data_IF_312155390874
#
_entry.id   IF_312155390874
#
_cell.length_a   1.000
_cell.length_b   1.000
_cell.length_c   1.000
_cell.angle_alpha   90.00
_cell.angle_beta   90.00
_cell.angle_gamma   90.00
#
_symmetry.space_group_name_H-M   'P 1'
#
loop_
_entity.id
_entity.type
_entity.pdbx_description
1 polymer ?
#
# COMPACT_ATOMS: atom_id res chain seq x y z
N UNK A 1 -6.36 7.34 14.04
CA UNK A 1 -5.93 5.55 14.16
C UNK A 1 -4.63 6.06 14.37
N UNK A 2 -3.90 5.55 15.29
CA UNK A 2 -2.58 5.47 15.76
C UNK A 2 -1.94 4.65 14.77
N UNK A 3 -0.63 4.85 14.43
CA UNK A 3 0.30 4.09 14.04
C UNK A 3 0.83 2.98 15.19
N UNK A 4 0.99 1.79 14.92
CA UNK A 4 1.71 0.89 15.31
C UNK A 4 3.39 0.63 14.64
N UNK A 5 4.03 0.99 15.44
CA UNK A 5 5.84 0.63 15.26
C UNK A 5 5.94 -0.96 15.83
N UNK A 6 6.71 -1.61 15.18
CA UNK A 6 7.37 -2.36 15.60
C UNK A 6 8.80 -2.48 16.04
N UNK A 7 9.64 -2.30 16.98
CA UNK A 7 11.08 -1.79 17.30
C UNK A 7 11.75 -3.27 17.71
N UNK A 8 12.32 -3.57 16.98
CA UNK A 8 13.78 -5.00 17.19
C UNK A 8 14.97 -4.42 17.49
N UNK A 9 15.31 -4.79 18.62
CA UNK A 9 17.08 -4.12 19.26
C UNK A 9 17.17 -5.54 20.47
N UNK A 10 17.97 -6.25 20.44
CA UNK A 10 18.65 -6.97 21.52
C UNK A 10 18.81 -6.27 22.43
N UNK A 11 19.20 -4.78 22.36
CA UNK A 11 19.57 -4.25 23.63
C UNK A 11 18.41 -3.99 24.17
N UNK A 12 17.68 -4.47 25.70
CA UNK A 12 16.81 -3.55 26.17
C UNK A 12 16.90 -2.46 26.79
N UNK A 13 17.65 -1.37 27.11
CA UNK A 13 17.98 -0.36 27.22
C UNK A 13 17.41 0.90 26.15
N UNK A 14 17.92 0.27 24.72
CA UNK A 14 17.41 0.91 23.24
C UNK A 14 15.79 0.69 23.82
N UNK A 15 15.23 -0.50 23.63
CA UNK A 15 14.33 -0.72 23.49
C UNK A 15 13.49 0.20 24.81
N UNK A 16 14.00 0.25 25.29
CA UNK A 16 12.93 0.90 26.56
C UNK A 16 13.54 2.46 26.52
N UNK A 17 14.54 3.18 25.91
CA UNK A 17 14.22 4.58 25.51
C UNK A 17 13.62 5.18 23.87
N UNK A 18 13.62 3.66 23.16
CA UNK A 18 12.46 4.03 21.58
C UNK A 18 11.05 4.22 22.71
N UNK A 19 10.72 2.80 23.40
CA UNK A 19 9.60 3.36 24.30
C UNK A 19 9.38 4.38 24.31
N UNK A 20 9.77 5.25 25.54
CA UNK A 20 10.14 6.48 26.19
C UNK A 20 9.81 7.66 24.88
N UNK A 21 10.70 7.47 23.54
CA UNK A 21 10.78 8.70 22.93
C UNK A 21 8.88 8.24 22.05
N UNK A 22 8.78 7.31 21.55
CA UNK A 22 7.84 7.00 20.46
C UNK A 22 6.35 6.75 21.41
N UNK A 23 6.36 6.36 22.48
CA UNK A 23 4.98 5.43 22.98
C UNK A 23 3.78 6.55 23.34
N UNK A 24 4.30 7.52 23.14
CA UNK A 24 3.17 8.93 23.90
C UNK A 24 2.63 9.25 22.31
N UNK A 25 2.92 8.88 21.07
CA UNK A 25 2.29 9.39 19.83
C UNK A 25 2.34 7.86 18.88
N UNK A 26 3.05 6.54 19.34
CA UNK A 26 2.41 5.43 18.53
C UNK A 26 2.27 4.27 19.34
N UNK A 27 0.95 3.45 18.87
CA UNK A 27 1.34 1.80 19.57
C UNK A 27 2.23 1.17 18.85
N UNK A 28 3.32 0.71 20.06
CA UNK A 28 4.57 0.10 20.08
C UNK A 28 4.34 -1.40 20.42
N UNK A 29 5.04 -2.30 19.43
CA UNK A 29 5.82 -3.51 19.54
C UNK A 29 6.62 -4.01 19.58
N UNK A 30 7.26 -4.74 20.67
CA UNK A 30 9.09 -4.72 20.73
C UNK A 30 8.96 -6.10 20.74
N UNK A 31 10.66 -6.39 20.24
CA UNK A 31 10.76 -7.63 20.07
C UNK A 31 12.75 -7.15 19.79
N UNK A 32 13.07 -8.63 20.88
CA UNK A 32 14.62 -8.39 21.41
C UNK A 32 15.12 -9.12 20.19
N UNK A 33 14.59 -9.57 19.15
CA UNK A 33 15.38 -10.39 18.32
C UNK A 33 14.33 -10.56 16.56
N UNK A 34 14.91 -10.68 15.40
CA UNK A 34 14.23 -10.96 14.40
C UNK A 34 13.48 -11.91 14.52
N UNK A 35 13.40 -13.03 15.15
CA UNK A 35 12.55 -14.16 15.27
C UNK A 35 11.02 -13.77 16.05
N UNK A 36 11.79 -13.13 17.01
CA UNK A 36 10.59 -12.70 17.75
C UNK A 36 9.29 -11.66 16.83
N UNK A 37 10.19 -11.16 16.16
CA UNK A 37 9.84 -9.88 15.14
C UNK A 37 9.21 -10.41 14.03
N UNK A 38 9.43 -11.45 13.52
CA UNK A 38 8.65 -12.51 12.71
C UNK A 38 6.73 -12.62 13.23
N UNK A 39 7.25 -12.98 14.33
CA UNK A 39 5.75 -13.77 15.21
C UNK A 39 4.96 -12.55 15.23
N UNK A 40 5.96 -11.20 15.63
CA UNK A 40 4.69 -10.36 15.94
C UNK A 40 3.92 -9.75 14.32
N UNK A 41 4.52 -9.38 13.35
CA UNK A 41 4.00 -10.01 12.41
C UNK A 41 3.14 -10.41 11.64
N UNK A 42 3.08 -11.69 12.21
CA UNK A 42 2.51 -12.74 11.64
C UNK A 42 1.10 -12.25 12.34
N UNK A 43 0.98 -11.67 13.63
CA UNK A 43 -0.18 -11.47 14.84
C UNK A 43 -0.76 -10.38 14.78
N UNK A 44 -0.29 -9.37 14.51
CA UNK A 44 -0.75 -7.89 14.84
C UNK A 44 -0.59 -7.08 13.43
N UNK A 45 -0.92 -6.00 12.54
CA UNK A 45 -0.60 -4.72 12.04
C UNK A 45 0.17 -4.01 12.54
N UNK A 46 1.23 -4.02 11.54
CA UNK A 46 2.64 -3.01 11.63
C UNK A 46 2.40 -2.14 10.67
N UNK A 47 2.75 -0.87 10.94
CA UNK A 47 2.28 0.30 10.24
C UNK A 47 3.80 1.01 9.47
N UNK A 48 4.96 0.29 10.70
CA UNK A 48 6.31 0.58 10.41
C UNK A 48 7.47 -0.39 11.56
N UNK A 49 8.63 -0.31 10.84
CA UNK A 49 9.67 -1.06 11.41
C UNK A 49 11.04 -0.37 11.93
N UNK A 50 11.04 -0.58 12.81
CA UNK A 50 12.59 0.29 13.55
C UNK A 50 13.24 -1.01 13.83
N UNK A 51 14.74 -1.41 13.20
CA UNK A 51 15.58 -2.54 13.61
C UNK A 51 16.86 -1.99 13.92
N UNK A 52 17.83 -2.40 14.95
CA UNK A 52 19.39 -2.86 15.00
C UNK A 52 19.42 -3.55 13.70
N UNK A 53 20.71 -2.94 12.88
CA UNK A 53 20.98 -3.98 12.47
C UNK A 53 22.22 -5.01 12.88
N UNK A 54 22.70 -5.07 14.13
CA UNK A 54 23.72 -5.74 14.77
C UNK A 54 23.13 -6.87 16.26
N UNK A 55 22.45 -7.46 15.34
CA UNK A 55 21.86 -8.54 16.29
C UNK A 55 22.20 -10.20 16.49
N UNK A 56 21.83 -10.52 16.84
CA UNK A 56 22.12 -12.10 17.37
C UNK A 56 21.23 -12.90 16.39
N UNK A 57 21.59 -13.97 15.78
CA UNK A 57 20.45 -14.97 14.92
C UNK A 57 20.33 -14.33 13.49
N UNK A 58 18.80 -13.42 13.19
CA UNK A 58 18.68 -12.85 12.25
C UNK A 58 18.79 -11.79 12.33
N UNK A 59 20.32 -10.98 11.71
CA UNK A 59 20.59 -9.59 12.13
C UNK A 59 19.53 -8.60 10.98
N UNK A 60 19.47 -7.30 11.23
CA UNK A 60 18.07 -6.20 10.80
C UNK A 60 18.73 -6.36 9.55
N UNK A 61 19.82 -6.44 8.53
CA UNK A 61 19.64 -6.57 6.61
C UNK A 61 18.99 -8.11 6.33
N UNK A 62 18.91 -8.73 7.35
CA UNK A 62 18.38 -9.97 7.04
C UNK A 62 16.64 -10.14 7.02
N UNK A 63 16.52 -9.18 7.86
CA UNK A 63 15.44 -9.40 8.42
C UNK A 63 14.45 -7.85 7.57
N UNK A 64 15.14 -7.18 7.03
CA UNK A 64 14.86 -6.46 5.93
C UNK A 64 14.53 -6.76 5.20
N UNK A 65 15.55 -8.13 4.63
CA UNK A 65 15.55 -8.67 2.95
C UNK A 65 14.00 -9.65 3.17
N UNK A 66 14.17 -10.47 4.25
CA UNK A 66 12.68 -11.73 4.72
C UNK A 66 11.36 -10.20 4.66
N UNK A 67 11.15 -9.13 4.86
CA UNK A 67 10.32 -8.23 4.49
C UNK A 67 9.97 -8.06 3.92
N UNK A 68 11.26 -7.13 2.94
CA UNK A 68 11.11 -6.63 1.38
C UNK A 68 10.60 -7.94 0.36
N UNK A 69 11.12 -9.01 0.90
CA UNK A 69 10.66 -10.34 0.17
C UNK A 69 8.73 -10.97 -0.18
N UNK A 70 8.24 -10.68 1.28
CA UNK A 70 7.12 -11.36 1.64
C UNK A 70 6.52 -10.36 0.70
N UNK A 71 5.41 -10.78 0.16
CA UNK A 71 4.25 -10.36 -0.30
C UNK A 71 3.27 -9.73 0.70
N UNK A 72 3.39 -9.52 1.30
CA UNK A 72 2.39 -9.88 3.10
C UNK A 72 2.74 -8.52 3.80
N UNK A 73 4.29 -8.26 3.51
CA UNK A 73 5.02 -7.33 4.07
C UNK A 73 5.82 -6.28 4.01
N UNK A 74 6.02 -6.86 2.32
CA UNK A 74 7.18 -5.62 1.77
C UNK A 74 6.24 -4.34 1.80
N UNK A 75 5.22 -4.00 1.96
CA UNK A 75 4.52 -2.85 2.02
C UNK A 75 5.01 -1.62 2.87
N UNK A 76 5.60 -2.50 4.24
CA UNK A 76 5.92 -2.01 5.40
C UNK A 76 7.13 -1.04 5.50
N UNK A 77 7.32 0.35 5.45
CA UNK A 77 8.64 0.90 5.99
C UNK A 77 9.16 0.54 7.09
N UNK A 78 10.85 0.23 6.80
CA UNK A 78 11.73 -0.43 7.19
C UNK A 78 12.95 0.63 7.56
N UNK A 79 13.02 1.00 8.74
CA UNK A 79 14.46 2.06 9.05
C UNK A 79 15.20 1.17 10.11
N UNK A 80 16.61 1.06 9.65
CA UNK A 80 17.62 0.43 10.05
C UNK A 80 18.39 1.28 10.95
N UNK A 81 18.63 1.64 12.47
CA UNK A 81 19.62 1.43 12.67
C UNK A 81 21.80 1.28 12.77
N UNK A 82 22.07 1.57 12.85
CA UNK A 82 23.67 1.61 12.62
C UNK A 82 24.30 2.35 13.52
N UNK A 83 25.59 1.71 14.39
CA UNK A 83 26.62 2.26 14.56
C UNK A 83 27.97 2.16 13.52
N UNK A 84 27.33 2.09 12.40
CA UNK A 84 28.42 1.27 10.99
C UNK A 84 28.61 2.85 10.10
N UNK A 85 29.15 3.63 10.07
CA UNK A 85 29.51 5.09 8.95
C UNK A 85 30.33 4.53 7.82
N UNK A 86 29.97 3.19 7.36
CA UNK A 86 31.09 2.59 6.39
C UNK A 86 30.18 2.45 5.27
N UNK A 87 31.19 3.66 4.14
CA UNK A 87 30.21 3.21 2.80
C UNK A 87 30.03 2.43 2.07
N UNK A 88 30.11 0.91 2.61
CA UNK A 88 29.93 -0.03 2.24
C UNK A 88 28.58 -0.76 2.96
N UNK A 89 28.20 -0.46 4.50
CA UNK A 89 27.23 -0.43 5.35
C UNK A 89 26.33 0.11 4.47
N UNK A 90 25.94 1.27 3.77
CA UNK A 90 24.99 2.77 3.27
C UNK A 90 24.73 1.76 1.86
N UNK A 91 25.49 0.88 1.24
CA UNK A 91 25.27 0.12 -0.06
C UNK A 91 24.60 -1.08 0.61
N UNK A 92 25.09 -1.58 1.19
CA UNK A 92 24.15 -3.20 1.18
C UNK A 92 23.38 -2.87 1.89
N UNK A 93 22.59 -2.06 2.54
CA UNK A 93 21.33 -0.99 3.01
C UNK A 93 20.42 -0.91 2.04
N UNK A 94 21.15 0.04 1.00
CA UNK A 94 20.14 0.35 -0.22
C UNK A 94 19.51 -1.33 -0.89
N UNK A 95 20.57 -2.10 -1.05
CA UNK A 95 20.53 -3.66 -1.73
C UNK A 95 19.33 -4.04 -1.10
N UNK A 96 19.13 -3.74 0.05
CA UNK A 96 18.21 -5.07 1.00
C UNK A 96 16.48 -4.50 0.84
N UNK A 97 16.56 -2.64 0.75
CA UNK A 97 15.35 -1.63 0.04
C UNK A 97 15.08 -1.45 1.48
N UNK A 98 15.96 -0.91 2.34
CA UNK A 98 15.40 -0.41 3.92
C UNK A 98 14.99 0.97 3.00
N UNK A 99 14.24 1.88 3.90
CA UNK A 99 13.46 2.95 3.55
C UNK A 99 14.13 4.23 4.02
N UNK A 100 14.73 3.91 5.26
CA UNK A 100 15.85 4.49 5.90
C UNK A 100 16.60 4.03 6.64
N UNK A 101 17.63 4.89 7.12
CA UNK A 101 19.31 4.54 7.55
C UNK A 101 19.51 6.15 8.41
N UNK A 102 19.46 5.51 9.81
CA UNK A 102 19.79 6.32 11.23
C UNK A 102 20.75 5.81 11.50
N UNK A 103 21.86 6.64 11.88
CA UNK A 103 23.19 6.57 12.57
C UNK A 103 23.20 6.67 13.66
N UNK A 104 23.75 5.57 14.68
CA UNK A 104 23.87 5.65 16.22
C UNK A 104 25.03 6.59 16.90
N UNK A 105 24.91 7.70 17.06
CA UNK A 105 24.07 8.34 18.13
C UNK A 105 23.26 9.04 17.52
N UNK A 106 21.76 9.09 17.88
CA UNK A 106 20.97 9.99 17.18
C UNK A 106 20.63 10.59 18.13
N UNK A 107 19.86 11.79 17.57
CA UNK A 107 18.54 12.73 18.83
C UNK A 107 17.11 12.21 18.62
N UNK A 108 15.93 11.76 19.73
CA UNK A 108 15.27 11.73 19.55
C UNK A 108 14.03 12.68 19.00
N UNK A 109 14.36 13.81 18.62
CA UNK A 109 13.75 14.82 17.86
C UNK A 109 13.70 13.96 16.40
N UNK A 110 14.99 13.95 16.02
CA UNK A 110 15.43 13.76 14.42
C UNK A 110 14.96 12.57 14.53
N UNK A 111 14.90 11.20 15.01
CA UNK A 111 14.29 10.09 14.82
C UNK A 111 12.52 9.95 14.55
N UNK A 112 12.03 10.82 15.85
CA UNK A 112 11.04 11.34 15.68
C UNK A 112 9.97 12.21 14.30
N UNK A 113 10.60 13.08 13.78
CA UNK A 113 10.54 13.76 12.10
C UNK A 113 10.61 12.84 11.12
N UNK A 114 11.95 11.80 11.57
CA UNK A 114 12.09 11.36 10.34
C UNK A 114 11.17 10.43 9.83
N UNK A 115 10.50 9.61 10.88
CA UNK A 115 9.63 8.85 11.19
C UNK A 115 7.91 9.02 10.76
N UNK A 116 7.76 10.60 11.28
CA UNK A 116 6.52 11.21 10.63
C UNK A 116 6.32 11.53 9.17
N UNK A 117 7.37 11.93 8.94
CA UNK A 117 7.63 12.15 7.51
C UNK A 117 7.60 11.21 6.50
N UNK A 118 8.01 9.99 7.18
CA UNK A 118 7.99 8.34 6.27
C UNK A 118 6.77 8.20 6.46
N UNK A 119 5.86 8.64 7.11
CA UNK A 119 4.31 7.86 7.61
C UNK A 119 3.75 8.81 6.50
N UNK A 120 3.67 9.82 6.96
CA UNK A 120 2.95 10.71 6.16
C UNK A 120 2.70 10.38 4.69
N UNK A 121 4.30 10.52 4.20
CA UNK A 121 4.33 10.08 2.76
C UNK A 121 3.30 8.85 2.45
N UNK A 122 3.95 7.87 3.06
CA UNK A 122 2.86 6.83 2.64
C UNK A 122 1.32 7.16 2.57
N UNK A 123 0.70 7.94 3.76
CA UNK A 123 -0.49 8.32 3.82
C UNK A 123 -0.89 9.00 2.27
N UNK A 124 -0.10 10.20 1.73
CA UNK A 124 -0.08 10.93 0.50
C UNK A 124 -0.47 9.76 -0.32
N UNK A 125 0.58 9.25 -0.31
CA UNK A 125 0.80 7.69 -1.74
C UNK A 125 -0.69 6.57 -1.65
N UNK A 126 -1.02 6.25 -0.80
CA UNK A 126 -2.37 5.65 -0.64
C UNK A 126 -3.34 6.44 -1.00
N UNK A 127 -3.62 8.03 -0.56
CA UNK A 127 -4.54 8.81 -0.96
C UNK A 127 -4.58 8.40 -2.38
N UNK A 128 -3.52 9.09 -2.69
CA UNK A 128 -3.64 9.23 -4.50
C UNK A 128 -4.06 8.29 -5.17
N UNK A 129 -3.60 6.91 -4.63
CA UNK A 129 -3.60 5.57 -5.34
C UNK A 129 -5.69 5.14 -5.37
N UNK A 130 -5.81 5.45 -4.11
CA UNK A 130 -7.65 5.43 -4.08
C UNK A 130 -8.26 6.50 -4.87
N UNK A 131 -7.51 7.66 -5.82
CA UNK A 131 -8.40 8.57 -6.22
C UNK A 131 -8.15 8.12 -7.94
N UNK A 132 -6.79 7.53 -8.03
CA UNK A 132 -6.40 6.72 -9.41
C UNK A 132 -5.59 5.68 -9.03
N UNK A 133 -6.71 5.10 -9.14
CA UNK A 133 -6.07 2.85 -9.21
C UNK A 133 -5.11 2.71 -9.97
N UNK A 134 -4.37 2.18 -10.01
CA UNK A 134 -3.28 1.83 -11.56
C UNK A 134 -2.80 2.47 -12.16
N UNK A 135 -2.88 3.92 -12.55
CA UNK A 135 -2.47 4.92 -12.81
C UNK A 135 -0.52 5.50 -13.25
N UNK A 136 -0.35 4.82 -12.19
CA UNK A 136 1.17 5.14 -12.15
C UNK A 136 1.63 4.18 -10.31
N UNK A 137 1.40 2.98 -11.05
CA UNK A 137 2.26 1.69 -10.24
C UNK A 137 3.82 1.86 -9.99
N UNK A 138 3.94 2.69 -10.61
CA UNK A 138 5.60 2.44 -10.16
C UNK A 138 5.44 4.13 -8.78
N UNK A 139 5.01 4.77 -9.19
CA UNK A 139 4.87 5.86 -7.81
C UNK A 139 4.28 5.04 -6.63
N UNK A 140 3.36 4.27 -6.60
CA UNK A 140 2.50 3.58 -5.66
C UNK A 140 3.13 2.12 -5.04
N UNK A 141 4.06 1.62 -5.82
CA UNK A 141 4.84 0.49 -5.18
C UNK A 141 6.32 1.00 -4.28
N UNK A 142 6.29 0.43 -3.16
CA UNK A 142 6.96 0.82 -2.46
C UNK A 142 8.49 -0.10 -2.18
N UNK A 143 8.17 -1.24 -2.96
CA UNK A 143 8.92 -2.77 -3.36
C UNK A 143 8.74 -2.75 -4.54
N UNK A 144 9.50 -3.58 -5.36
CA UNK A 144 10.07 -4.74 -7.01
C UNK A 144 8.72 -5.37 -6.66
N UNK A 145 8.17 -5.99 -5.09
CA UNK A 145 7.40 -7.05 -5.15
C UNK A 145 6.17 -6.24 -5.03
N UNK A 146 5.86 -5.14 -4.19
CA UNK A 146 4.42 -4.74 -4.74
C UNK A 146 3.92 -3.82 -6.10
N UNK A 147 5.20 -3.66 -6.65
CA UNK A 147 5.10 -3.71 -8.43
C UNK A 147 4.25 -4.78 -8.99
N UNK A 148 5.18 -5.85 -8.63
CA UNK A 148 4.93 -6.94 -9.46
C UNK A 148 3.40 -7.23 -8.80
N UNK A 149 2.97 -7.15 -7.80
CA UNK A 149 1.71 -7.72 -7.20
C UNK A 149 0.55 -6.33 -7.65
N UNK A 150 0.76 -5.46 -7.81
CA UNK A 150 -0.15 -4.04 -8.21
C UNK A 150 -0.60 -4.74 -9.80
N UNK A 151 0.79 -4.72 -10.82
CA UNK A 151 0.38 -4.88 -12.21
C UNK A 151 -0.28 -6.50 -12.60
N UNK A 152 0.35 -7.32 -11.30
CA UNK A 152 -0.77 -8.43 -11.57
C UNK A 152 -2.24 -8.61 -11.52
N UNK A 153 -2.49 -7.80 -10.24
CA UNK A 153 -3.91 -7.54 -10.05
C UNK A 153 -4.45 -6.63 -11.27
N UNK A 154 -3.80 -5.27 -11.56
CA UNK A 154 -4.37 -4.62 -12.86
C UNK A 154 -4.97 -5.56 -13.64
N UNK A 155 -3.75 -6.52 -14.20
CA UNK A 155 -4.06 -7.01 -15.37
C UNK A 155 -4.85 -7.97 -15.36
N UNK A 156 -5.55 -8.84 -13.75
CA UNK A 156 -6.71 -9.79 -13.60
C UNK A 156 -7.86 -9.11 -13.86
N UNK A 157 -7.58 -7.90 -12.94
CA UNK A 157 -9.21 -6.92 -13.19
C UNK A 157 -9.71 -6.21 -14.71
N UNK A 158 -8.49 -5.99 -15.15
CA UNK A 158 -8.81 -5.36 -16.43
C UNK A 158 -9.51 -6.59 -17.35
N UNK A 159 -8.76 -7.75 -17.43
CA UNK A 159 -9.22 -8.75 -18.52
C UNK A 159 -10.73 -9.21 -17.95
N UNK A 160 -10.98 -9.04 -16.76
CA UNK A 160 -12.27 -9.07 -16.23
C UNK A 160 -13.31 -8.55 -16.03
N UNK A 161 -13.15 -7.43 -16.16
CA UNK A 161 -13.52 -5.99 -15.87
C UNK A 161 -15.46 -6.22 -16.42
N UNK A 162 -15.45 -6.67 -17.61
CA UNK A 162 -16.68 -6.82 -17.84
C UNK A 162 -17.49 -8.17 -17.55
N UNK A 163 -17.35 -8.98 -16.40
CA UNK A 163 -17.92 -10.00 -15.89
C UNK A 163 -18.65 -9.08 -14.48
N UNK A 164 -20.04 -9.31 -14.32
CA UNK A 164 -20.46 -8.67 -13.38
C UNK A 164 -20.25 -9.92 -12.03
N UNK A 165 -19.70 -10.88 -12.22
CA UNK A 165 -19.72 -11.95 -11.09
C UNK A 165 -18.17 -11.32 -10.39
N UNK A 166 -17.19 -10.73 -10.97
CA UNK A 166 -16.03 -10.62 -10.44
C UNK A 166 -15.85 -10.17 -9.19
N UNK A 167 -15.22 -10.71 -8.15
CA UNK A 167 -15.70 -10.69 -6.69
C UNK A 167 -13.70 -10.92 -6.13
N UNK A 168 -13.92 -10.88 -4.70
CA UNK A 168 -12.60 -10.74 -4.18
C UNK A 168 -12.22 -12.34 -3.57
N UNK A 169 -13.00 -13.55 -4.48
CA UNK A 169 -12.65 -14.80 -4.26
C UNK A 169 -11.81 -14.99 -5.39
N UNK A 170 -12.55 -14.79 -6.42
CA UNK A 170 -11.16 -15.36 -7.92
C UNK A 170 -10.12 -13.93 -7.80
N UNK A 171 -10.03 -13.04 -7.16
CA UNK A 171 -8.80 -12.68 -7.43
C UNK A 171 -7.56 -13.36 -6.13
N UNK A 172 -8.21 -13.59 -5.08
CA UNK A 172 -7.37 -14.09 -3.89
C UNK A 172 -6.73 -15.76 -4.60
N UNK A 173 -7.84 -16.27 -5.39
CA UNK A 173 -7.14 -17.43 -5.85
C UNK A 173 -5.99 -17.42 -7.19
N UNK A 174 -6.37 -16.21 -7.93
CA UNK A 174 -5.62 -15.69 -8.75
C UNK A 174 -4.16 -15.03 -8.55
N UNK A 175 -4.24 -14.22 -6.98
CA UNK A 175 -2.89 -14.19 -7.04
C UNK A 175 -2.70 -14.91 -5.60
N UNK A 176 -2.67 -16.61 -5.94
CA UNK A 176 -2.57 -17.49 -4.99
C UNK A 176 -2.53 -16.78 -3.25
N UNK A 177 -3.36 -16.29 -2.66
CA UNK A 177 -3.83 -15.40 -1.61
C UNK A 177 -4.99 -16.22 -0.79
N UNK A 178 -4.87 -15.87 0.86
CA UNK A 178 -5.86 -16.12 1.10
C UNK A 178 -7.16 -14.89 1.26
N UNK A 179 -8.39 -14.79 1.41
CA UNK A 179 -8.81 -13.74 1.07
C UNK A 179 -8.74 -12.74 1.87
N UNK A 180 -8.01 -13.04 3.31
CA UNK A 180 -8.03 -12.39 4.64
C UNK A 180 -6.35 -11.32 3.89
N UNK A 181 -5.90 -12.53 3.30
CA UNK A 181 -4.57 -11.74 3.40
C UNK A 181 -4.56 -10.90 1.82
N UNK A 182 -5.28 -10.48 1.08
CA UNK A 182 -5.28 -10.12 0.25
C UNK A 182 -6.45 -8.81 0.51
N UNK A 183 -7.31 -8.98 1.20
CA UNK A 183 -7.65 -7.58 1.65
C UNK A 183 -6.73 -7.30 2.62
N UNK A 184 -6.08 -7.10 3.57
CA UNK A 184 -4.83 -6.59 4.41
C UNK A 184 -3.81 -6.46 3.30
N UNK A 185 -3.79 -6.73 2.49
CA UNK A 185 -2.21 -6.15 1.26
C UNK A 185 -3.15 -4.87 0.18
N UNK A 186 -4.56 -5.30 -0.11
CA UNK A 186 -5.21 -3.89 -0.93
C UNK A 186 -5.43 -3.04 -0.31
N UNK A 187 -5.71 -2.83 1.45
CA UNK A 187 -5.86 -2.04 2.17
C UNK A 187 -4.25 -1.61 2.52
N UNK A 188 -3.37 -2.15 2.45
CA UNK A 188 -2.13 -1.56 3.32
C UNK A 188 -1.21 -0.82 1.85
N UNK A 189 -1.73 -1.31 0.67
CA UNK A 189 -1.36 -0.39 -0.62
C UNK A 189 -2.05 1.17 -0.42
N UNK A 190 -3.37 1.01 -0.37
CA UNK A 190 -4.83 2.07 -0.72
C UNK A 190 -5.61 1.90 0.56
N UNK A 191 -6.59 2.44 0.67
CA UNK A 191 -7.74 3.14 1.73
C UNK A 191 -9.07 2.11 0.91
N UNK A 192 -8.74 1.75 -0.25
CA UNK A 192 -10.03 1.14 -0.90
C UNK A 192 -10.01 -0.55 -0.29
N UNK A 193 -11.22 -0.77 -0.02
CA UNK A 193 -11.29 -2.28 0.00
C UNK A 193 -11.26 -3.11 -1.67
N UNK A 194 -11.22 -4.35 -1.85
CA UNK A 194 -10.91 -5.00 -3.41
C UNK A 194 -12.36 -4.72 -3.95
N UNK A 195 -13.43 -4.86 -3.39
CA UNK A 195 -14.58 -4.61 -4.11
C UNK A 195 -14.42 -3.08 -4.33
N UNK A 196 -14.30 -1.92 -3.75
CA UNK A 196 -13.90 -0.28 -4.27
C UNK A 196 -13.24 -0.38 -4.88
N UNK A 197 -11.82 -1.14 -5.19
CA UNK A 197 -11.21 -1.06 -6.53
C UNK A 197 -11.36 -1.67 -7.64
N UNK A 198 -12.25 -2.37 -7.46
CA UNK A 198 -12.71 -2.65 -8.68
C UNK A 198 -13.77 -2.23 -9.26
N UNK A 199 -14.51 -1.80 -8.14
CA UNK A 199 -15.64 -0.70 -8.84
C UNK A 199 -14.86 0.56 -9.52
N UNK A 200 -14.24 1.21 -8.78
CA UNK A 200 -13.51 2.37 -9.27
C UNK A 200 -13.24 1.98 -10.16
N UNK A 201 -12.34 1.14 -10.85
CA UNK A 201 -11.60 0.57 -11.83
C UNK A 201 -12.35 -0.18 -13.45
N UNK A 202 -13.70 -0.27 -12.82
CA UNK A 202 -14.70 -0.13 -13.81
C UNK A 202 -15.56 1.29 -14.26
N UNK A 203 -15.51 2.22 -13.11
CA UNK A 203 -16.42 3.49 -13.20
C UNK A 203 -14.79 4.20 -14.27
N UNK A 204 -14.12 4.41 -14.23
CA UNK A 204 -12.49 4.54 -14.63
C UNK A 204 -12.75 4.05 -16.36
N UNK A 205 -12.76 2.81 -16.47
CA UNK A 205 -13.23 2.67 -17.84
C UNK A 205 -14.27 3.09 -18.40
N UNK A 206 -15.49 3.06 -17.56
CA UNK A 206 -16.71 4.03 -17.97
C UNK A 206 -16.22 4.95 -18.73
N UNK A 207 -15.29 6.32 -17.91
CA UNK A 207 -15.16 7.36 -18.54
C UNK A 207 -14.20 7.37 -20.03
N UNK A 208 -13.69 6.67 -19.93
CA UNK A 208 -13.09 6.72 -21.07
C UNK A 208 -13.84 6.14 -22.40
N UNK A 209 -14.99 5.20 -22.39
CA UNK A 209 -15.35 4.33 -23.15
C UNK A 209 -16.57 5.60 -23.50
N UNK A 210 -16.85 6.00 -22.34
CA UNK A 210 -17.89 7.80 -22.72
C UNK A 210 -16.99 8.80 -24.10
N UNK A 211 -15.93 9.16 -23.61
CA UNK A 211 -15.37 10.07 -24.11
C UNK A 211 -14.75 9.73 -25.52
N UNK A 212 -15.08 8.31 -25.80
CA UNK A 212 -15.24 8.16 -27.56
C UNK A 212 -16.09 8.02 -28.11
N UNK A 213 -17.38 8.28 -27.37
CA UNK A 213 -18.76 8.53 -27.65
C UNK A 213 -19.12 7.78 -29.00
N UNK A 214 -18.39 5.98 -29.26
CA UNK A 214 -19.38 5.40 -29.75
C UNK A 214 -20.18 4.47 -29.08
N UNK A 215 -20.48 4.36 -27.98
CA UNK A 215 -21.16 3.02 -27.38
C UNK A 215 -22.46 3.84 -26.54
N UNK A 216 -23.46 3.25 -26.36
CA UNK A 216 -24.59 3.22 -25.98
C UNK A 216 -24.28 3.36 -24.55
N UNK A 217 -24.83 3.80 -23.66
CA UNK A 217 -25.10 4.14 -21.87
C UNK A 217 -25.26 2.72 -21.66
N UNK A 218 -26.79 1.97 -22.22
CA UNK A 218 -26.75 0.47 -22.00
C UNK A 218 -24.94 -0.72 -22.16
N UNK A 219 -24.63 -0.47 -23.56
CA UNK A 219 -23.56 -0.98 -24.22
C UNK A 219 -22.01 -0.69 -22.91
N UNK A 220 -22.13 0.53 -22.31
CA UNK A 220 -20.86 1.13 -21.42
C UNK A 220 -21.34 -0.40 -20.38
N UNK A 221 -22.19 0.05 -19.68
CA UNK A 221 -22.96 -0.45 -18.38
C UNK A 221 -22.36 -2.06 -18.51
N UNK A 222 -22.61 -2.85 -19.46
CA UNK A 222 -22.37 -3.88 -19.52
C UNK A 222 -20.59 -4.45 -19.72
N UNK A 223 -20.13 -3.84 -20.67
CA UNK A 223 -18.94 -3.34 -21.25
C UNK A 223 -18.03 -3.46 -19.90
N UNK A 224 -18.55 -2.55 -18.80
CA UNK A 224 -17.65 -2.44 -17.50
C UNK A 224 -17.99 -3.27 -16.44
N UNK A 225 -19.20 -4.57 -16.55
CA UNK A 225 -19.33 -5.53 -15.74
C UNK A 225 -20.60 -5.07 -14.88
N UNK A 226 -21.01 -3.99 -15.11
CA UNK A 226 -22.69 -3.62 -14.32
C UNK A 226 -23.97 -4.72 -14.62
N UNK A 227 -24.36 -5.19 -13.67
CA UNK A 227 -25.46 -6.24 -13.90
C UNK A 227 -27.09 -5.19 -14.14
N UNK A 228 -27.06 -3.68 -14.12
CA UNK A 228 -28.14 -2.92 -14.51
C UNK A 228 -27.26 -1.44 -14.68
N UNK A 229 -27.97 -0.85 -15.70
CA UNK A 229 -28.18 0.74 -15.98
C UNK A 229 -27.98 1.68 -14.59
N UNK A 230 -29.26 0.81 -13.63
CA UNK A 230 -29.72 1.91 -12.59
C UNK A 230 -28.51 1.68 -10.80
N UNK A 231 -27.67 0.42 -11.11
CA UNK A 231 -26.45 0.31 -10.25
C UNK A 231 -25.44 0.84 -11.07
N UNK A 232 -24.96 1.15 -12.19
CA UNK A 232 -23.85 1.85 -12.79
C UNK A 232 -24.30 3.48 -12.25
N UNK A 233 -25.01 3.84 -13.04
CA UNK A 233 -25.56 4.96 -12.52
C UNK A 233 -25.43 5.49 -10.85
N UNK A 234 -25.80 4.99 -10.27
CA UNK A 234 -25.94 4.86 -8.75
C UNK A 234 -24.58 5.22 -8.26
N UNK A 235 -23.48 4.60 -8.82
CA UNK A 235 -22.19 4.34 -8.28
C UNK A 235 -21.65 5.33 -9.46
N UNK A 236 -21.77 5.77 -10.21
CA UNK A 236 -20.69 6.75 -10.72
C UNK A 236 -20.83 7.92 -9.75
N UNK A 237 -22.52 8.71 -9.96
CA UNK A 237 -22.78 9.50 -9.39
C UNK A 237 -22.16 9.91 -7.51
N UNK A 238 -21.98 8.18 -7.11
CA UNK A 238 -21.86 8.13 -5.76
C UNK A 238 -20.12 9.00 -6.11
N UNK A 239 -19.04 8.07 -7.36
CA UNK A 239 -17.55 8.40 -6.80
C UNK A 239 -17.48 9.75 -7.47
N UNK A 240 -18.41 10.49 -9.09
CA UNK A 240 -17.84 11.35 -9.60
C UNK A 240 -18.60 12.97 -8.85
N UNK A 241 -19.48 12.78 -8.12
CA UNK A 241 -20.74 13.15 -7.73
C UNK A 241 -21.35 14.05 -8.86
N UNK A 242 -21.38 13.40 -9.90
CA UNK A 242 -21.93 13.79 -11.12
C UNK A 242 -22.82 12.11 -11.75
N UNK A 243 -23.99 13.09 -12.19
CA UNK A 243 -24.47 11.74 -13.01
C UNK A 243 -23.65 11.14 -14.30
N UNK A 244 -23.93 10.11 -15.18
CA UNK A 244 -23.62 9.59 -16.24
C UNK A 244 -23.75 10.96 -17.71
N UNK A 245 -24.86 11.57 -17.63
CA UNK A 245 -25.74 12.40 -18.55
C UNK A 245 -24.69 13.90 -18.35
N UNK A 246 -24.83 14.16 -16.93
CA UNK A 246 -24.07 15.41 -16.54
C UNK A 246 -22.72 15.45 -16.99
N UNK A 247 -22.07 14.46 -16.76
CA UNK A 247 -20.36 14.40 -17.18
C UNK A 247 -20.38 14.18 -18.85
N UNK A 248 -21.34 13.35 -19.61
CA UNK A 248 -21.20 13.75 -21.10
C UNK A 248 -21.70 15.18 -21.16
N UNK A 249 -22.60 15.84 -20.81
CA UNK A 249 -22.65 17.31 -20.75
C UNK A 249 -21.33 18.50 -21.07
N UNK A 250 -20.84 17.56 -20.10
CA UNK A 250 -19.55 18.82 -19.44
C UNK A 250 -18.21 18.38 -20.88
N UNK A 251 -18.25 17.52 -20.59
CA UNK A 251 -16.94 17.08 -22.14
C UNK A 251 -17.82 17.58 -23.20
N UNK A 252 -19.15 17.98 -23.61
CA UNK A 252 -19.61 18.53 -24.63
C UNK A 252 -18.91 20.17 -25.14
N UNK A 253 -19.02 20.71 -23.83
CA UNK A 253 -18.83 21.80 -23.39
C UNK A 253 -17.03 22.23 -23.55
N UNK A 254 -16.49 21.86 -23.03
CA UNK A 254 -15.02 21.36 -23.02
C UNK A 254 -14.34 21.54 -24.58
N UNK A 255 -15.03 20.53 -25.22
CA UNK A 255 -14.48 20.26 -26.60
C UNK A 255 -14.71 21.33 -27.89
N UNK A 256 -16.01 21.97 -27.38
CA UNK A 256 -16.57 23.66 -27.98
C UNK A 256 -15.71 24.70 -27.41
N UNK A 257 -15.07 24.69 -26.69
CA UNK A 257 -13.75 25.89 -26.53
C UNK A 257 -12.65 25.67 -26.69
#
# INVERSE_FOLDING_TARGET
>A
MTYRILIVDDNEDILEFLSQVLGDTYTLHLAGNGEIAQKILDAEIVDLIISDIMMPGIDGFELCQLIKSNVEYCHIPVVLLTVKNTYQSHIEGLEVGADLYIQKPFSAELLQLQIANLLENRAKIKTHFASSPFEDVRVMAHSKTDEAFLNKLDEYIRKNISDPNLHIDQLAEHMNMSRPTLYRKIKSLSTLSPKELINITRLKKATRLIAQNEFTMSEITRMVGYSSQSLFNKNFQRYFNVSPGEYINSLDKDQAN
#
